data_IF_300676333447
#
_entry.id   IF_300676333447
#
_cell.length_a   1.000
_cell.length_b   1.000
_cell.length_c   1.000
_cell.angle_alpha   90.00
_cell.angle_beta   90.00
_cell.angle_gamma   90.00
#
_symmetry.space_group_name_H-M   'P 1'
#
loop_
_entity.id
_entity.type
_entity.pdbx_description
1 polymer ?
#
# COMPACT_ATOMS: atom_id res chain seq x y z
N UNK A 1 76.53 19.86 -9.44
CA UNK A 1 75.95 18.40 -9.10
C UNK A 1 74.72 18.95 -8.20
N UNK A 2 73.72 19.23 -8.75
CA UNK A 2 72.13 19.72 -7.89
C UNK A 2 71.37 18.16 -8.12
N UNK A 3 71.18 17.93 -6.53
CA UNK A 3 70.00 16.94 -6.33
C UNK A 3 68.59 17.57 -6.53
N UNK A 4 67.65 17.34 -7.40
CA UNK A 4 66.54 17.19 -7.80
C UNK A 4 65.81 16.69 -6.97
N UNK A 5 65.05 17.35 -5.64
CA UNK A 5 64.02 16.67 -4.83
C UNK A 5 62.47 17.17 -5.33
N UNK A 6 62.10 15.78 -6.11
CA UNK A 6 60.65 15.60 -6.48
C UNK A 6 59.70 15.10 -5.58
N UNK A 7 58.86 15.93 -5.19
CA UNK A 7 57.80 16.12 -3.91
C UNK A 7 56.70 16.15 -4.82
N UNK A 8 56.31 14.29 -4.21
CA UNK A 8 54.87 13.97 -5.12
C UNK A 8 54.27 14.08 -3.82
N UNK A 9 53.11 15.01 -4.53
CA UNK A 9 52.03 15.36 -3.67
C UNK A 9 50.54 14.27 -3.74
N UNK A 10 50.45 13.32 -3.06
CA UNK A 10 49.14 12.55 -2.97
C UNK A 10 48.14 13.00 -2.65
N UNK A 11 47.58 13.70 -2.94
CA UNK A 11 45.94 13.93 -3.05
C UNK A 11 45.44 13.06 -2.45
N UNK A 12 44.93 12.81 -1.23
CA UNK A 12 43.82 12.04 -0.73
C UNK A 12 42.34 12.86 -1.15
N UNK A 13 41.51 12.31 -1.83
CA UNK A 13 40.41 12.74 -1.54
C UNK A 13 39.35 11.73 -0.87
N UNK A 14 39.09 12.33 0.37
CA UNK A 14 37.83 11.80 1.39
C UNK A 14 37.06 12.61 0.56
N UNK A 15 36.04 11.22 0.15
CA UNK A 15 34.88 11.57 -0.10
C UNK A 15 34.01 11.10 0.82
N UNK A 16 33.68 12.77 1.19
CA UNK A 16 32.25 13.04 2.56
C UNK A 16 31.11 12.17 2.07
N UNK A 17 30.84 11.22 2.40
CA UNK A 17 29.58 10.83 2.69
C UNK A 17 28.92 11.43 3.62
N UNK A 18 27.92 11.94 2.82
CA UNK A 18 26.90 12.63 3.87
C UNK A 18 25.93 11.79 4.02
N UNK A 19 25.49 12.02 5.52
CA UNK A 19 24.54 10.43 5.30
C UNK A 19 23.22 11.57 4.93
N UNK A 20 22.48 10.74 4.42
CA UNK A 20 21.36 10.96 3.52
C UNK A 20 19.92 11.61 5.17
N UNK A 21 20.03 12.82 5.03
CA UNK A 21 18.86 13.35 5.92
C UNK A 21 17.77 12.54 5.56
N UNK A 22 17.51 11.44 6.25
CA UNK A 22 15.96 10.95 6.69
C UNK A 22 15.19 11.93 7.12
N UNK A 23 14.49 12.47 6.99
CA UNK A 23 13.52 13.67 7.26
C UNK A 23 12.46 12.48 8.48
N UNK A 24 12.63 12.08 9.78
CA UNK A 24 11.95 11.88 10.38
C UNK A 24 10.73 12.16 10.90
N UNK A 25 9.66 12.47 10.08
CA UNK A 25 8.17 12.38 10.34
C UNK A 25 8.38 12.67 12.08
N UNK A 26 8.61 11.21 12.82
CA UNK A 26 8.51 11.23 13.97
C UNK A 26 8.81 12.16 15.20
N UNK A 27 9.84 13.01 14.70
CA UNK A 27 10.74 13.95 15.10
C UNK A 27 9.86 15.05 15.90
N UNK A 28 8.25 15.50 14.96
CA UNK A 28 7.64 16.95 15.23
C UNK A 28 6.18 16.11 15.41
N UNK A 29 6.18 15.28 16.72
CA UNK A 29 5.04 14.84 17.17
C UNK A 29 4.33 15.69 18.13
N UNK A 30 3.26 16.00 17.81
CA UNK A 30 2.59 16.78 18.35
C UNK A 30 1.69 16.01 19.72
N UNK A 31 2.32 16.01 20.88
CA UNK A 31 1.52 15.01 21.72
C UNK A 31 0.44 16.22 22.42
N UNK A 32 -0.96 15.57 21.93
CA UNK A 32 -2.49 15.71 21.95
C UNK A 32 -3.13 15.36 23.42
N UNK A 33 -3.01 15.04 24.59
CA UNK A 33 -3.99 14.08 25.05
C UNK A 33 -5.16 14.96 25.54
N UNK A 34 -6.62 14.02 25.62
CA UNK A 34 -7.53 15.03 26.12
C UNK A 34 -7.01 14.62 27.86
N UNK A 35 -7.31 15.82 28.91
CA UNK A 35 -7.22 15.47 30.81
C UNK A 35 -8.37 14.05 30.44
N UNK A 36 -7.74 13.27 31.04
CA UNK A 36 -8.28 12.16 31.58
C UNK A 36 -8.10 10.96 30.79
N UNK A 37 -7.33 10.99 29.29
CA UNK A 37 -7.03 10.14 28.31
C UNK A 37 -7.31 8.70 29.27
N UNK A 38 -8.21 7.94 28.37
CA UNK A 38 -7.62 6.53 28.99
C UNK A 38 -6.74 5.67 27.85
N UNK A 39 -6.78 6.34 27.05
CA UNK A 39 -5.67 5.71 26.17
C UNK A 39 -4.49 6.80 25.35
N UNK A 40 -3.11 6.57 25.16
CA UNK A 40 -2.11 7.30 24.76
C UNK A 40 -2.01 6.45 23.36
N UNK A 41 -1.60 7.08 22.42
CA UNK A 41 -0.84 6.69 21.22
C UNK A 41 0.06 7.41 21.16
N UNK A 42 1.34 7.01 20.71
CA UNK A 42 2.89 7.23 20.67
C UNK A 42 3.39 6.64 19.04
N UNK A 43 3.56 7.68 18.37
CA UNK A 43 4.17 7.13 16.78
C UNK A 43 5.74 6.44 16.98
N UNK A 44 5.78 5.58 16.99
CA UNK A 44 7.24 4.65 16.92
C UNK A 44 8.16 5.00 15.76
N UNK A 45 7.49 4.87 14.46
CA UNK A 45 8.39 4.75 13.77
C UNK A 45 7.72 4.81 12.21
N UNK A 46 8.61 5.48 11.14
CA UNK A 46 7.91 6.42 10.00
C UNK A 46 8.15 5.15 8.42
N UNK A 47 7.40 5.33 7.55
CA UNK A 47 7.99 4.64 6.10
C UNK A 47 7.94 5.91 5.18
N UNK A 48 8.84 6.54 4.63
CA UNK A 48 8.63 7.40 3.31
C UNK A 48 9.11 7.18 2.03
N UNK A 49 7.72 7.36 0.96
CA UNK A 49 8.28 6.91 -0.34
C UNK A 49 9.22 8.07 -0.70
N UNK A 50 9.45 8.67 -0.19
CA UNK A 50 10.49 10.31 -0.69
C UNK A 50 10.09 10.93 -1.88
N UNK A 51 8.89 10.80 -1.99
CA UNK A 51 7.80 11.44 -2.65
C UNK A 51 7.04 13.07 -2.41
N UNK A 52 7.16 14.06 -2.77
CA UNK A 52 6.77 15.49 -2.04
C UNK A 52 5.30 15.11 -2.80
N UNK A 53 4.33 15.85 -1.81
CA UNK A 53 3.58 16.51 -2.78
C UNK A 53 2.62 15.47 -3.55
N UNK A 54 2.55 14.44 -3.22
CA UNK A 54 1.39 13.41 -4.18
C UNK A 54 0.89 12.48 -2.43
N UNK A 55 -0.18 12.29 -3.02
CA UNK A 55 -0.82 11.23 -2.12
C UNK A 55 -0.21 9.67 -2.29
N UNK A 56 0.35 8.93 -1.43
CA UNK A 56 0.90 7.70 -1.71
C UNK A 56 -0.15 6.95 -0.97
N UNK A 57 0.31 6.83 0.76
CA UNK A 57 -0.44 5.77 1.70
C UNK A 57 -1.41 6.09 1.77
N UNK A 58 -2.65 5.24 1.38
CA UNK A 58 -4.29 5.20 1.92
C UNK A 58 -4.61 4.32 2.97
N UNK A 59 -4.57 3.05 2.18
CA UNK A 59 -5.20 2.09 3.31
C UNK A 59 -4.29 0.91 3.73
N UNK A 60 -4.02 0.20 5.29
CA UNK A 60 -3.35 -0.28 5.54
C UNK A 60 -4.06 -1.58 6.40
N UNK A 61 -2.73 -2.60 6.31
CA UNK A 61 -2.96 -3.95 6.86
C UNK A 61 -2.13 -4.41 7.04
N UNK A 62 -2.30 -5.12 8.38
CA UNK A 62 -1.01 -5.79 9.05
C UNK A 62 -1.05 -7.59 9.56
N UNK A 63 -0.20 -8.07 8.59
CA UNK A 63 0.06 -9.69 9.45
C UNK A 63 1.13 -9.54 9.95
N UNK A 64 0.65 -9.94 11.44
CA UNK A 64 1.61 -10.15 12.51
C UNK A 64 2.67 -11.18 12.43
N UNK A 65 1.99 -12.61 11.75
CA UNK A 65 2.92 -13.60 12.07
C UNK A 65 4.44 -13.35 11.01
N UNK A 66 4.36 -12.82 9.76
CA UNK A 66 5.27 -12.22 9.12
C UNK A 66 5.87 -10.79 9.46
N UNK A 67 5.10 -10.08 10.38
CA UNK A 67 5.32 -8.87 10.30
C UNK A 67 5.70 -7.92 9.35
N UNK A 68 4.41 -7.98 8.18
CA UNK A 68 4.81 -7.62 7.37
C UNK A 68 3.70 -5.88 7.28
N UNK A 69 3.61 -4.95 7.09
CA UNK A 69 2.26 -3.72 6.73
C UNK A 69 2.80 -4.08 5.15
N UNK A 70 1.24 -4.09 4.77
CA UNK A 70 0.60 -4.00 3.58
C UNK A 70 -0.26 -2.62 3.52
N UNK A 71 0.77 -1.94 2.41
CA UNK A 71 0.01 -0.61 2.30
C UNK A 71 -0.31 -0.38 0.72
N UNK A 72 -1.73 0.30 0.22
CA UNK A 72 -2.17 0.81 -0.94
C UNK A 72 -1.75 1.82 -0.86
N UNK A 73 -0.59 1.88 -2.04
CA UNK A 73 -0.26 2.96 -2.42
C UNK A 73 -0.75 3.54 -3.64
N UNK A 74 -1.72 4.61 -3.46
CA UNK A 74 -3.03 5.06 -4.98
C UNK A 74 -2.05 5.82 -5.74
N UNK A 75 -0.54 6.51 -5.70
CA UNK A 75 0.36 7.16 -7.14
C UNK A 75 0.72 6.02 -7.70
N UNK A 76 1.33 4.71 -7.00
CA UNK A 76 1.46 3.85 -8.18
C UNK A 76 0.74 2.88 -8.80
N UNK A 77 -0.81 2.71 -7.85
CA UNK A 77 -1.54 1.61 -7.91
C UNK A 77 -1.50 0.23 -7.57
N UNK A 78 -0.53 0.35 -6.61
CA UNK A 78 -0.25 -0.78 -6.29
C UNK A 78 0.08 -1.19 -4.90
N UNK A 79 0.34 -2.39 -3.72
CA UNK A 79 0.45 -2.40 -2.40
C UNK A 79 2.15 -2.42 -1.86
N UNK A 80 2.77 -1.37 -1.33
CA UNK A 80 3.24 -1.68 -1.05
C UNK A 80 3.77 -2.42 0.23
N UNK A 81 4.58 -3.40 0.60
CA UNK A 81 5.47 -4.22 0.94
C UNK A 81 6.27 -3.79 2.12
N UNK A 82 6.52 -3.95 3.40
CA UNK A 82 7.20 -3.26 4.52
C UNK A 82 7.26 -4.21 5.21
N UNK A 83 8.27 -4.22 5.58
CA UNK A 83 8.99 -5.47 6.59
C UNK A 83 9.18 -4.14 7.59
N UNK A 84 8.17 -4.96 8.34
CA UNK A 84 8.31 -4.23 9.63
C UNK A 84 8.38 -4.89 11.19
N UNK A 85 9.62 -5.67 11.34
CA UNK A 85 9.89 -6.58 11.78
C UNK A 85 11.24 -5.75 13.07
N UNK A 86 11.55 -4.77 12.90
CA UNK A 86 11.83 -3.23 13.30
C UNK A 86 10.68 -2.47 13.20
N UNK A 87 9.62 -2.13 14.09
CA UNK A 87 8.57 -1.37 13.59
C UNK A 87 9.14 0.16 13.47
N UNK A 88 10.31 0.26 14.43
CA UNK A 88 11.01 1.83 14.44
C UNK A 88 11.46 2.37 12.78
N UNK A 89 11.88 0.93 12.50
CA UNK A 89 12.06 1.42 10.63
C UNK A 89 11.81 0.44 10.09
N UNK A 90 10.46 0.68 9.55
CA UNK A 90 9.96 0.02 8.63
C UNK A 90 10.60 0.28 7.18
N UNK A 91 11.12 -1.19 6.59
CA UNK A 91 11.36 -1.25 5.71
C UNK A 91 10.47 -1.81 4.00
N UNK A 92 10.81 -1.00 2.87
CA UNK A 92 9.61 -1.33 1.64
C UNK A 92 10.62 -2.48 1.11
N UNK A 93 10.20 -3.70 0.82
CA UNK A 93 10.76 -5.18 0.73
C UNK A 93 10.50 -5.89 -0.69
N UNK A 94 9.06 -4.82 -1.16
CA UNK A 94 8.43 -5.33 -2.04
C UNK A 94 7.49 -4.69 -2.73
N UNK A 95 6.60 -4.62 -3.72
CA UNK A 95 5.16 -4.22 -4.50
C UNK A 95 4.17 -5.45 -4.82
N UNK A 96 2.74 -5.22 -4.84
CA UNK A 96 2.11 -6.28 -5.48
C UNK A 96 1.27 -5.06 -6.65
N UNK A 97 1.48 -5.22 -8.25
CA UNK A 97 0.67 -4.86 -8.82
C UNK A 97 -0.36 -5.18 -9.03
N UNK A 98 -1.30 -4.28 -9.46
CA UNK A 98 -2.98 -5.19 -10.17
C UNK A 98 -2.70 -5.32 -11.34
N UNK A 99 -1.54 -5.16 -12.47
CA UNK A 99 -1.35 -5.62 -13.68
C UNK A 99 -1.60 -4.26 -15.15
N UNK A 100 -1.10 -4.03 -15.60
CA UNK A 100 -1.33 -3.07 -16.53
C UNK A 100 -2.07 -1.77 -15.70
N UNK A 101 -2.68 -1.06 -16.50
CA UNK A 101 -3.28 -0.06 -15.91
C UNK A 101 -4.47 0.15 -14.84
N UNK A 102 -4.46 -1.23 -13.96
CA UNK A 102 -5.01 -0.87 -13.08
C UNK A 102 -4.71 -0.93 -12.29
N UNK A 103 -5.42 -0.28 -10.78
CA UNK A 103 -5.11 0.33 -9.46
C UNK A 103 -5.80 -0.50 -8.62
N UNK A 104 -5.11 -0.65 -7.37
CA UNK A 104 -5.45 -1.66 -6.16
C UNK A 104 -6.42 0.13 -5.35
N UNK A 105 -7.58 -0.20 -4.58
CA UNK A 105 -7.98 0.78 -3.78
C UNK A 105 -8.15 0.06 -2.45
N UNK A 106 -7.90 -0.96 -1.86
CA UNK A 106 -8.14 -1.59 -0.58
C UNK A 106 -7.49 -3.15 -0.72
N UNK A 107 -7.10 -3.21 0.39
CA UNK A 107 -6.47 -4.61 1.24
C UNK A 107 -6.92 -5.39 2.31
N UNK A 108 -7.18 -6.45 3.10
CA UNK A 108 -7.49 -7.02 3.86
C UNK A 108 -6.52 -7.96 3.99
N UNK A 109 -6.41 -8.50 4.76
CA UNK A 109 -4.93 -9.82 5.64
C UNK A 109 -5.92 -10.69 6.65
N UNK A 110 -5.77 -11.38 6.79
CA UNK A 110 -6.37 -12.82 7.19
C UNK A 110 -4.63 -13.40 8.74
N UNK A 111 -5.41 -13.64 9.72
CA UNK A 111 -3.92 -14.26 10.39
C UNK A 111 -2.81 -15.41 10.00
N UNK A 112 -3.82 -15.90 9.25
CA UNK A 112 -3.29 -17.48 8.34
C UNK A 112 -2.02 -16.67 7.30
N UNK A 113 -2.25 -15.24 6.70
CA UNK A 113 -1.81 -14.44 5.87
C UNK A 113 -2.06 -14.75 4.21
N UNK A 114 -3.43 -15.46 4.61
CA UNK A 114 -4.36 -15.11 3.07
C UNK A 114 -4.49 -13.34 3.18
N UNK A 115 -4.53 -12.68 2.13
CA UNK A 115 -4.56 -11.58 1.65
C UNK A 115 -5.38 -11.10 0.83
N UNK A 116 -6.32 -10.25 0.40
CA UNK A 116 -7.27 -9.69 -0.48
C UNK A 116 -7.14 -8.41 -0.67
N UNK A 117 -6.89 -7.84 -2.06
CA UNK A 117 -7.38 -6.68 -2.85
C UNK A 117 -8.26 -6.25 -3.50
N UNK A 118 -9.01 -5.28 -3.10
CA UNK A 118 -9.65 -4.60 -4.14
C UNK A 118 -9.00 -3.41 -5.70
N UNK A 119 -9.67 -4.44 -7.09
CA UNK A 119 -8.67 -3.84 -7.74
C UNK A 119 -9.88 -3.54 -8.58
N UNK A 120 -9.29 -2.25 -9.31
CA UNK A 120 -10.33 -1.83 -10.28
C UNK A 120 -9.68 -1.61 -11.20
N UNK A 121 -10.76 -1.56 -13.10
CA UNK A 121 -9.62 -1.27 -13.95
C UNK A 121 -9.57 -0.41 -14.15
N UNK A 122 -9.12 0.31 -15.99
CA UNK A 122 -8.63 1.28 -15.86
C UNK A 122 -9.81 2.26 -16.18
N UNK A 123 -10.88 1.75 -16.49
CA UNK A 123 -12.44 2.37 -16.64
C UNK A 123 -13.15 1.69 -15.57
N UNK A 124 -13.23 2.44 -14.89
CA UNK A 124 -13.94 2.67 -13.84
C UNK A 124 -15.88 2.31 -14.15
N UNK A 125 -15.93 2.02 -15.25
CA UNK A 125 -17.51 1.51 -15.14
C UNK A 125 -16.83 0.09 -15.78
N UNK A 126 -15.93 -0.16 -15.69
CA UNK A 126 -15.73 -1.65 -15.93
C UNK A 126 -15.90 -2.85 -14.74
N UNK A 127 -16.02 -3.84 -14.59
CA UNK A 127 -15.80 -4.42 -13.30
C UNK A 127 -14.28 -5.07 -13.38
N UNK A 128 -14.40 -5.09 -11.89
CA UNK A 128 -13.59 -5.29 -11.30
C UNK A 128 -12.76 -6.50 -10.89
N UNK A 129 -11.99 -6.51 -9.87
CA UNK A 129 -11.48 -7.92 -9.60
C UNK A 129 -10.85 -7.95 -7.97
N UNK A 130 -11.17 -8.97 -7.24
CA UNK A 130 -10.20 -9.56 -6.08
C UNK A 130 -9.29 -9.89 -5.71
N UNK A 131 -8.33 -9.89 -5.73
CA UNK A 131 -7.25 -10.75 -5.91
C UNK A 131 -6.57 -11.13 -4.90
N UNK A 132 -6.18 -12.25 -4.61
CA UNK A 132 -6.04 -13.06 -3.39
C UNK A 132 -4.46 -13.43 -3.70
N UNK A 133 -3.72 -12.65 -2.61
CA UNK A 133 -2.28 -13.26 -2.05
C UNK A 133 -2.08 -13.54 -0.97
N UNK A 134 -0.48 -14.28 -1.09
CA UNK A 134 0.07 -14.25 0.56
C UNK A 134 1.14 -13.38 1.12
N UNK A 135 0.43 -12.91 2.25
CA UNK A 135 0.82 -11.61 2.59
C UNK A 135 2.25 -11.45 2.97
N UNK A 136 2.89 -12.71 3.23
CA UNK A 136 4.43 -12.78 3.92
C UNK A 136 5.14 -12.81 2.26
N UNK A 137 4.67 -13.34 1.54
CA UNK A 137 5.74 -13.47 -0.25
C UNK A 137 5.07 -12.75 -1.19
N UNK A 138 4.02 -11.75 -0.95
CA UNK A 138 3.28 -11.27 -2.30
C UNK A 138 2.88 -12.36 -3.50
N UNK A 139 2.67 -13.41 -3.64
CA UNK A 139 2.40 -14.23 -4.31
C UNK A 139 1.23 -14.31 -4.55
N UNK A 140 0.93 -14.21 -6.03
CA UNK A 140 -0.17 -13.71 -6.15
C UNK A 140 -1.24 -15.43 -6.33
N UNK A 141 -2.37 -15.57 -5.48
CA UNK A 141 -2.81 -17.05 -5.58
C UNK A 141 -4.23 -17.09 -6.29
N UNK A 142 -4.46 -16.25 -6.72
CA UNK A 142 -6.08 -16.14 -7.83
C UNK A 142 -6.18 -14.56 -7.92
N UNK A 143 -7.57 -14.38 -8.86
CA UNK A 143 -8.17 -13.85 -8.76
C UNK A 143 -9.71 -14.30 -9.10
N UNK A 144 -11.45 -13.34 -8.52
CA UNK A 144 -12.09 -13.23 -8.79
C UNK A 144 -13.10 -12.02 -8.96
N UNK A 145 -13.49 -12.14 -10.42
CA UNK A 145 -14.64 -10.79 -11.13
C UNK A 145 -15.09 -10.26 -9.93
N UNK A 146 -15.45 -9.24 -9.66
CA UNK A 146 -16.18 -8.20 -8.64
C UNK A 146 -17.11 -7.41 -9.61
N UNK A 147 -17.89 -6.30 -9.04
CA UNK A 147 -18.32 -5.53 -9.70
C UNK A 147 -17.82 -4.28 -10.39
N UNK A 148 -18.33 -2.83 -10.51
CA UNK A 148 -17.51 -2.16 -11.19
C UNK A 148 -16.73 -1.55 -9.85
N UNK A 149 -15.87 -0.98 -10.15
CA UNK A 149 -15.21 0.45 -9.25
C UNK A 149 -15.08 -0.39 -7.54
N UNK A 150 -14.29 -1.84 -7.48
CA UNK A 150 -14.33 -2.37 -6.04
C UNK A 150 -13.36 -1.49 -5.19
N UNK A 151 -13.91 -0.45 -4.60
CA UNK A 151 -13.23 0.21 -3.54
C UNK A 151 -12.78 0.00 -2.11
N UNK A 152 -13.57 -0.94 -1.47
CA UNK A 152 -13.30 -1.76 -0.17
C UNK A 152 -13.68 -2.88 0.06
N UNK A 153 -12.68 -3.91 0.89
CA UNK A 153 -12.92 -4.87 1.12
C UNK A 153 -12.87 -5.51 2.37
N UNK A 154 -13.44 -6.53 2.72
CA UNK A 154 -13.30 -6.65 4.05
C UNK A 154 -12.91 -8.62 4.02
N UNK A 155 -12.51 -9.17 5.29
CA UNK A 155 -12.50 -10.10 5.35
C UNK A 155 -13.54 -11.00 6.77
N UNK A 156 -14.42 -11.68 6.27
CA UNK A 156 -15.28 -11.87 7.91
C UNK A 156 -14.20 -12.36 8.64
N UNK A 157 -14.94 -12.46 10.35
CA UNK A 157 -14.22 -13.10 11.31
C UNK A 157 -13.86 -14.18 11.80
N UNK A 158 -14.81 -14.87 10.81
CA UNK A 158 -14.64 -16.50 10.53
C UNK A 158 -13.82 -16.67 9.32
N UNK A 159 -13.03 -15.94 8.57
CA UNK A 159 -11.91 -16.37 7.65
C UNK A 159 -12.56 -16.95 6.59
N UNK A 160 -13.86 -16.79 6.53
CA UNK A 160 -14.23 -18.00 5.19
C UNK A 160 -15.07 -16.98 3.77
N UNK A 161 -15.06 -15.79 4.40
CA UNK A 161 -15.92 -14.79 3.18
C UNK A 161 -14.99 -13.76 2.72
N UNK A 162 -15.02 -13.11 1.35
CA UNK A 162 -14.01 -11.97 1.31
C UNK A 162 -15.53 -11.19 1.22
N UNK A 163 -16.20 -10.05 1.70
CA UNK A 163 -16.61 -8.49 1.33
C UNK A 163 -16.06 -7.60 0.85
N UNK A 164 -16.85 -7.66 -0.45
CA UNK A 164 -16.08 -6.61 -1.05
C UNK A 164 -17.48 -5.37 -2.17
N UNK A 165 -17.32 -4.12 -1.64
CA UNK A 165 -18.00 -3.01 -2.17
C UNK A 165 -17.48 -2.40 -2.84
N UNK A 166 -18.75 -2.79 -4.28
CA UNK A 166 -18.39 -2.23 -5.48
C UNK A 166 -19.57 -0.72 -5.74
N UNK A 167 -18.46 0.60 -5.52
CA UNK A 167 -18.74 1.80 -5.48
C UNK A 167 -19.72 2.21 -7.20
N UNK A 168 -19.42 1.62 -8.39
CA UNK A 168 -20.07 2.09 -9.36
C UNK A 168 -19.74 3.32 -9.50
N UNK A 169 -18.99 3.89 -10.59
CA UNK A 169 -18.76 5.47 -10.46
C UNK A 169 -19.90 5.62 -11.88
N UNK A 170 -20.55 6.37 -12.28
CA UNK A 170 -21.31 6.51 -13.56
C UNK A 170 -20.11 7.28 -14.16
N UNK A 171 -20.40 6.67 -16.27
CA UNK A 171 -19.54 6.63 -16.93
C UNK A 171 -20.00 7.88 -17.05
N UNK A 172 -18.40 8.76 -17.71
CA UNK A 172 -18.59 10.33 -19.04
C UNK A 172 -19.82 10.61 -19.64
N UNK A 173 -20.08 9.56 -20.18
CA UNK A 173 -21.29 9.56 -21.24
C UNK A 173 -22.50 9.53 -20.74
N UNK A 174 -23.40 10.19 -20.96
CA UNK A 174 -24.37 10.45 -20.78
C UNK A 174 -25.55 9.94 -21.94
N UNK A 175 -26.51 9.11 -21.30
CA UNK A 175 -27.87 9.03 -22.22
C UNK A 175 -28.30 9.80 -23.05
N UNK A 176 -29.08 9.38 -23.78
CA UNK A 176 -30.13 10.30 -25.09
C UNK A 176 -30.31 11.54 -24.31
N UNK A 177 -30.81 10.96 -22.85
CA UNK A 177 -31.91 12.08 -21.50
C UNK A 177 -30.31 13.03 -20.68
N UNK A 178 -29.80 12.69 -21.44
CA UNK A 178 -28.69 13.86 -20.64
C UNK A 178 -28.31 13.23 -18.87
N UNK A 179 -28.32 11.76 -18.97
CA UNK A 179 -28.47 11.27 -17.39
C UNK A 179 -26.91 10.45 -17.61
N UNK A 180 -26.25 10.26 -16.52
CA UNK A 180 -25.12 9.66 -16.35
C UNK A 180 -26.05 8.03 -16.15
N UNK A 181 -24.99 6.94 -16.80
CA UNK A 181 -25.17 5.61 -16.04
C UNK A 181 -24.60 4.97 -15.37
N UNK A 182 -25.55 4.23 -14.12
CA UNK A 182 -24.97 3.85 -13.00
C UNK A 182 -24.96 2.64 -13.19
N UNK A 183 -23.40 1.71 -12.98
CA UNK A 183 -23.65 0.58 -12.49
C UNK A 183 -23.67 0.32 -10.90
N UNK A 184 -24.81 -0.37 -10.58
CA UNK A 184 -25.32 -0.78 -10.05
C UNK A 184 -24.03 -0.75 -8.61
N UNK A 185 -24.58 -0.25 -7.44
CA UNK A 185 -24.01 -0.67 -6.18
C UNK A 185 -24.27 -2.00 -5.72
N UNK A 186 -23.18 -2.46 -5.62
CA UNK A 186 -23.26 -3.69 -5.23
C UNK A 186 -22.22 -4.37 -4.21
N UNK A 187 -22.60 -5.26 -3.37
CA UNK A 187 -22.04 -5.76 -2.06
C UNK A 187 -21.54 -7.50 -3.01
N UNK A 188 -20.48 -8.03 -3.16
CA UNK A 188 -19.98 -9.32 -3.46
C UNK A 188 -19.74 -10.22 -2.26
N UNK A 189 -20.05 -11.57 -2.20
CA UNK A 189 -20.06 -12.22 -1.04
C UNK A 189 -18.92 -13.01 -1.86
N UNK A 190 -17.83 -13.35 -1.85
CA UNK A 190 -16.85 -14.45 -2.13
C UNK A 190 -16.37 -15.42 -0.82
N UNK A 191 -16.79 -16.73 -1.26
CA UNK A 191 -16.74 -17.82 -0.41
C UNK A 191 -15.46 -18.75 -0.92
N UNK A 192 -14.43 -18.92 -0.13
CA UNK A 192 -13.61 -19.66 -0.08
C UNK A 192 -13.73 -21.27 -1.13
N UNK A 193 -13.05 -21.65 -2.27
CA UNK A 193 -13.54 -23.17 -3.01
C UNK A 193 -12.90 -24.02 -1.55
N UNK A 194 -14.03 -25.12 -0.95
CA UNK A 194 -13.96 -25.96 -0.58
C UNK A 194 -12.87 -26.96 -0.79
N UNK A 195 -12.04 -27.33 0.13
CA UNK A 195 -10.64 -27.93 -0.37
C UNK A 195 -11.33 -29.77 -0.32
#
# INVERSE_FOLDING_TARGET
MLKRISLCVTSSLVLACAPAAHAHIVDNVLEHSAPNAALQLTPIGSHESGVLGKSAAEIVAYHAASQRVLTVNARSGEIDILDASDPTQPQKIGAISAGGDKEINSVAVRPDGLAVAAVQQADKTDNGEALFFNAATGQELGRVGVGALPDNVHLTADGRHALVANEGEPSDALNAEGTAYLKDLSLIHISEPTR
#
